data_IF_299529213095
#
_entry.id   IF_299529213095
#
_cell.length_a   1.000
_cell.length_b   1.000
_cell.length_c   1.000
_cell.angle_alpha   90.00
_cell.angle_beta   90.00
_cell.angle_gamma   90.00
#
_symmetry.space_group_name_H-M   'P 1'
#
loop_
_entity.id
_entity.type
_entity.pdbx_description
1 polymer ?
#
# COMPACT_ATOMS: atom_id res chain seq x y z
N UNK A 1 18.01 22.41 -16.29
CA UNK A 1 17.65 22.51 -15.10
C UNK A 1 16.64 21.47 -14.86
N UNK A 2 16.72 20.29 -14.32
CA UNK A 2 16.46 19.14 -14.43
C UNK A 2 15.29 19.01 -13.39
N UNK A 3 14.28 18.19 -13.76
CA UNK A 3 13.20 18.26 -13.27
C UNK A 3 13.17 17.46 -11.81
N UNK A 4 14.43 17.38 -11.26
CA UNK A 4 14.43 17.32 -9.77
C UNK A 4 15.14 18.26 -9.66
N UNK A 5 15.81 19.06 -9.80
CA UNK A 5 16.42 20.86 -9.61
C UNK A 5 15.36 21.66 -8.81
N UNK A 6 14.32 21.59 -9.51
CA UNK A 6 12.78 22.26 -9.66
C UNK A 6 12.41 21.82 -8.65
N UNK A 7 11.77 20.16 -8.17
CA UNK A 7 11.33 19.98 -7.41
C UNK A 7 11.43 20.20 -5.95
N UNK A 8 13.36 19.99 -5.73
CA UNK A 8 13.99 20.42 -4.32
C UNK A 8 13.92 21.99 -4.44
N UNK A 9 13.92 22.86 -5.35
CA UNK A 9 13.96 24.03 -5.09
C UNK A 9 12.40 24.47 -4.20
N UNK A 10 11.58 24.15 -5.01
CA UNK A 10 10.10 24.49 -4.75
C UNK A 10 9.61 23.66 -3.69
N UNK A 11 10.31 22.13 -2.64
CA UNK A 11 10.19 21.95 -1.88
C UNK A 11 11.05 22.52 -0.65
N UNK A 12 11.62 23.03 -0.97
CA UNK A 12 12.87 24.50 0.33
C UNK A 12 12.17 25.10 0.45
N UNK A 13 11.86 26.01 -0.48
CA UNK A 13 11.03 27.36 -0.53
C UNK A 13 9.51 26.84 0.29
N UNK A 14 8.88 25.83 0.82
CA UNK A 14 7.99 25.30 1.41
C UNK A 14 8.40 25.05 2.83
N UNK A 15 9.49 25.05 3.07
CA UNK A 15 10.09 24.92 4.64
C UNK A 15 10.33 26.17 5.59
N UNK A 16 9.27 26.79 6.35
CA UNK A 16 9.47 27.96 6.45
C UNK A 16 9.72 27.05 8.48
N UNK A 17 10.62 27.83 9.11
CA UNK A 17 11.25 27.44 10.40
C UNK A 17 11.91 26.25 10.41
N UNK A 18 12.38 25.87 9.44
CA UNK A 18 13.59 24.99 9.70
C UNK A 18 15.07 26.06 9.39
N UNK A 19 16.22 24.73 9.63
CA UNK A 19 17.78 24.98 9.31
C UNK A 19 17.76 24.65 7.62
N UNK A 20 18.56 25.24 7.41
CA UNK A 20 19.62 24.58 5.81
C UNK A 20 20.41 23.30 6.23
N UNK A 21 20.28 22.79 7.66
CA UNK A 21 20.85 20.77 8.06
C UNK A 21 19.29 20.43 7.38
N UNK A 22 18.44 20.67 8.55
CA UNK A 22 17.32 19.80 8.77
C UNK A 22 16.62 19.91 7.01
N UNK A 23 17.03 21.33 6.37
CA UNK A 23 15.81 21.33 5.20
C UNK A 23 16.34 20.30 4.52
N UNK A 24 17.63 20.02 4.22
CA UNK A 24 18.97 19.07 2.90
C UNK A 24 18.74 17.75 3.75
N UNK A 25 18.37 17.24 4.89
CA UNK A 25 17.85 16.16 5.52
C UNK A 25 16.50 15.43 5.05
N UNK A 26 15.95 16.64 5.27
CA UNK A 26 14.41 16.04 4.99
C UNK A 26 14.16 15.98 3.42
N UNK A 27 14.98 16.98 2.64
CA UNK A 27 15.14 16.69 0.80
C UNK A 27 15.85 15.44 0.86
N UNK A 28 16.85 14.78 1.40
CA UNK A 28 17.09 13.74 0.97
C UNK A 28 16.65 12.48 1.32
N UNK A 29 15.69 12.28 2.54
CA UNK A 29 15.08 11.75 2.75
C UNK A 29 13.37 11.62 1.96
N UNK A 30 12.87 12.43 1.67
CA UNK A 30 11.63 12.76 1.41
C UNK A 30 11.65 12.50 -0.39
N UNK A 31 12.67 13.11 -0.89
CA UNK A 31 12.82 13.06 -2.47
C UNK A 31 13.90 12.65 -2.93
N UNK A 32 14.99 12.34 -2.84
CA UNK A 32 16.33 11.80 -3.01
C UNK A 32 16.51 10.70 -3.25
N UNK A 33 16.12 9.41 -1.83
CA UNK A 33 16.37 8.70 -1.90
C UNK A 33 15.29 7.77 -2.42
N UNK A 34 14.06 8.18 -2.50
CA UNK A 34 12.74 7.23 -2.75
C UNK A 34 13.04 7.74 -4.44
N UNK A 35 13.39 8.81 -4.86
CA UNK A 35 13.86 8.92 -6.64
C UNK A 35 14.92 7.77 -6.70
N UNK A 36 15.73 7.69 -6.06
CA UNK A 36 16.98 6.48 -6.32
C UNK A 36 16.31 5.39 -6.42
N UNK A 37 15.92 4.75 -5.08
CA UNK A 37 15.10 3.67 -5.06
C UNK A 37 14.00 3.18 -6.41
N UNK A 38 13.13 4.33 -6.76
CA UNK A 38 12.09 3.84 -8.16
C UNK A 38 13.22 3.60 -9.26
N UNK A 39 14.33 4.60 -9.18
CA UNK A 39 15.10 4.87 -10.62
C UNK A 39 15.97 3.21 -10.68
N UNK A 40 16.75 2.97 -9.74
CA UNK A 40 17.15 1.55 -9.91
C UNK A 40 16.30 0.39 -10.03
N UNK A 41 15.09 0.17 -8.93
CA UNK A 41 14.15 -0.50 -9.38
C UNK A 41 13.72 -0.99 -10.86
N UNK A 42 12.91 0.10 -11.37
CA UNK A 42 13.19 0.57 -12.48
C UNK A 42 13.84 -0.16 -13.81
N UNK A 43 15.04 -0.32 -13.84
CA UNK A 43 16.21 -0.30 -14.29
C UNK A 43 16.48 -2.16 -14.43
N UNK A 44 16.05 -2.10 -12.89
CA UNK A 44 16.33 -3.83 -12.74
C UNK A 44 14.92 -4.42 -13.14
N UNK A 45 13.67 -3.66 -13.23
CA UNK A 45 12.55 -4.28 -14.16
C UNK A 45 13.13 -4.67 -15.20
N UNK A 46 13.13 -3.71 -16.16
CA UNK A 46 13.90 -3.60 -17.75
C UNK A 46 14.79 -4.92 -17.33
N UNK A 47 15.92 -4.55 -17.03
CA UNK A 47 16.54 -5.50 -17.33
C UNK A 47 16.90 -7.29 -17.22
N UNK A 48 15.74 -7.18 -15.90
CA UNK A 48 15.94 -8.95 -15.36
C UNK A 48 15.69 -9.89 -16.43
N UNK A 49 15.05 -9.78 -17.25
CA UNK A 49 14.54 -10.30 -18.81
C UNK A 49 15.59 -11.03 -19.08
N UNK A 50 17.25 -10.33 -18.94
CA UNK A 50 17.87 -11.06 -19.67
C UNK A 50 19.01 -11.94 -18.56
N UNK A 51 18.40 -11.78 -17.41
CA UNK A 51 18.90 -12.69 -16.15
C UNK A 51 18.07 -14.15 -15.95
N UNK A 52 17.03 -13.58 -16.31
CA UNK A 52 16.10 -15.02 -16.24
C UNK A 52 16.58 -16.18 -17.30
N UNK A 53 17.26 -17.67 -16.92
CA UNK A 53 17.61 -18.87 -18.30
C UNK A 53 16.24 -19.20 -18.14
N UNK A 54 15.36 -19.36 -19.02
CA UNK A 54 13.97 -20.08 -19.35
C UNK A 54 14.67 -21.83 -19.20
N UNK A 55 15.39 -22.18 -19.21
CA UNK A 55 15.86 -23.29 -19.00
C UNK A 55 16.37 -24.33 -17.54
N UNK A 56 17.04 -23.27 -16.50
CA UNK A 56 17.32 -23.61 -15.27
C UNK A 56 16.15 -22.79 -14.08
N UNK A 57 15.96 -23.70 -13.41
CA UNK A 57 15.14 -24.07 -12.41
C UNK A 57 15.02 -23.02 -11.30
N UNK A 58 14.44 -23.12 -10.11
CA UNK A 58 14.22 -21.92 -9.03
C UNK A 58 15.06 -21.24 -8.50
N UNK A 59 15.77 -21.94 -8.40
CA UNK A 59 17.29 -21.16 -7.99
C UNK A 59 17.98 -20.36 -8.65
N UNK A 60 17.73 -20.29 -10.07
CA UNK A 60 18.26 -18.78 -10.69
C UNK A 60 17.47 -17.49 -10.15
N UNK A 61 16.22 -17.89 -10.27
CA UNK A 61 15.31 -16.53 -9.81
C UNK A 61 15.61 -16.23 -8.42
N UNK A 62 15.58 -17.13 -7.41
CA UNK A 62 15.50 -16.72 -6.00
C UNK A 62 17.08 -15.85 -6.41
N UNK A 63 18.34 -16.33 -6.90
CA UNK A 63 19.74 -15.76 -6.67
C UNK A 63 19.44 -14.37 -7.47
N UNK A 64 19.00 -14.04 -8.92
CA UNK A 64 18.49 -12.84 -9.40
C UNK A 64 17.88 -11.96 -7.92
N UNK A 65 16.65 -12.29 -7.28
CA UNK A 65 15.78 -11.56 -6.62
C UNK A 65 16.85 -10.69 -5.33
N UNK A 66 17.46 -12.23 -4.85
CA UNK A 66 18.11 -12.09 -3.36
C UNK A 66 19.35 -10.55 -4.05
N UNK A 67 19.65 -10.75 -5.15
CA UNK A 67 21.04 -9.54 -6.15
C UNK A 67 20.08 -8.88 -6.01
N UNK A 68 19.01 -8.32 -6.23
CA UNK A 68 18.43 -7.21 -6.89
C UNK A 68 17.90 -6.48 -5.10
N UNK A 69 17.62 -7.21 -4.47
CA UNK A 69 17.36 -7.13 -2.76
C UNK A 69 18.80 -6.23 -2.04
N UNK A 70 19.80 -7.15 -2.51
CA UNK A 70 21.20 -6.28 -1.77
C UNK A 70 20.99 -4.78 -2.73
N UNK A 71 21.46 -4.63 -3.65
CA UNK A 71 21.46 -3.60 -4.74
C UNK A 71 20.74 -2.28 -4.28
N UNK A 72 19.24 -2.93 -3.70
CA UNK A 72 18.75 -1.79 -2.52
C UNK A 72 18.71 -1.44 -1.45
N UNK A 73 19.04 -2.34 -0.86
CA UNK A 73 19.30 -1.74 0.44
C UNK A 73 20.44 -1.39 0.75
N UNK A 74 21.66 -1.30 -0.55
CA UNK A 74 22.89 -0.58 -0.97
C UNK A 74 22.77 1.36 -0.66
N UNK A 75 20.95 2.09 -1.13
CA UNK A 75 20.81 3.08 -1.38
C UNK A 75 20.48 3.33 0.16
N UNK A 76 19.80 2.66 0.97
CA UNK A 76 19.46 2.65 2.13
C UNK A 76 18.94 1.18 3.09
N UNK A 77 19.52 1.27 4.17
CA UNK A 77 19.34 -0.23 5.03
C UNK A 77 18.31 -0.22 5.83
N UNK A 78 17.24 0.10 4.81
CA UNK A 78 15.71 0.01 5.61
C UNK A 78 14.61 -0.55 4.50
N UNK A 79 14.64 -1.97 4.76
CA UNK A 79 13.66 -2.57 3.90
C UNK A 79 12.43 -2.05 3.77
N UNK A 80 11.92 -1.65 4.63
CA UNK A 80 10.52 -1.43 5.32
C UNK A 80 10.04 -0.15 4.33
N UNK A 81 11.35 0.73 4.42
CA UNK A 81 11.55 2.02 3.71
C UNK A 81 11.44 2.09 2.32
N UNK A 82 11.71 1.35 1.94
CA UNK A 82 11.73 0.57 0.18
C UNK A 82 10.94 0.33 -0.14
N UNK A 83 10.33 -0.88 0.58
CA UNK A 83 9.04 -0.98 0.11
C UNK A 83 7.69 -0.38 0.08
N UNK A 84 7.58 0.63 1.24
CA UNK A 84 6.90 1.37 1.23
C UNK A 84 6.79 2.91 -0.18
N UNK A 85 7.74 2.83 -0.59
CA UNK A 85 8.10 4.01 -1.40
C UNK A 85 7.49 3.26 -2.82
N UNK A 86 7.97 1.40 -2.97
CA UNK A 86 7.93 0.88 -4.12
C UNK A 86 6.13 1.03 -3.99
N UNK A 87 5.45 0.70 -3.26
CA UNK A 87 4.09 0.34 -2.92
C UNK A 87 3.41 1.84 -3.25
N UNK A 88 3.79 2.82 -2.78
CA UNK A 88 3.20 4.21 -3.41
C UNK A 88 3.79 4.41 -4.68
N UNK A 89 4.68 4.28 -5.46
CA UNK A 89 5.01 4.28 -6.26
C UNK A 89 4.07 3.48 -7.39
N UNK A 90 4.59 2.09 -7.45
CA UNK A 90 3.38 1.41 -8.17
C UNK A 90 1.58 1.08 -8.03
N UNK A 91 0.88 1.32 -6.69
CA UNK A 91 -0.17 1.08 -6.24
C UNK A 91 -0.83 2.69 -6.48
N UNK A 92 -0.27 3.91 -6.40
CA UNK A 92 -1.20 4.96 -7.05
C UNK A 92 -1.27 5.45 -8.19
N UNK A 93 -0.51 4.73 -8.62
CA UNK A 93 -0.51 4.97 -10.51
C UNK A 93 -2.15 5.11 -10.68
N UNK A 94 -2.71 5.62 -11.64
CA UNK A 94 -3.59 5.37 -12.57
C UNK A 94 -3.77 4.20 -13.36
N UNK A 95 -2.64 3.80 -13.95
CA UNK A 95 -2.08 2.88 -14.75
C UNK A 95 -1.46 1.78 -13.95
N UNK A 96 -1.76 0.52 -14.17
CA UNK A 96 -1.51 -0.91 -13.83
C UNK A 96 -0.01 -1.07 -14.11
N UNK A 97 1.16 -1.29 -13.18
CA UNK A 97 2.06 -1.28 -13.23
C UNK A 97 2.26 -2.82 -13.07
N UNK A 98 1.72 -4.06 -13.54
CA UNK A 98 2.17 -4.86 -13.51
C UNK A 98 3.74 -5.60 -13.68
N UNK A 99 4.40 -5.43 -14.08
CA UNK A 99 5.87 -5.53 -13.94
C UNK A 99 6.45 -5.00 -12.71
N UNK A 100 5.90 -4.06 -12.37
CA UNK A 100 6.95 -3.63 -11.43
C UNK A 100 6.23 -4.06 -10.03
N UNK A 101 4.78 -4.43 -10.01
CA UNK A 101 4.19 -4.75 -8.35
C UNK A 101 4.67 -6.52 -8.97
N UNK A 102 4.24 -7.20 -9.49
CA UNK A 102 5.64 -8.14 -9.71
C UNK A 102 6.92 -8.61 -9.29
N UNK A 103 7.58 -7.68 -9.66
CA UNK A 103 9.08 -7.26 -9.39
C UNK A 103 9.43 -7.07 -7.59
N UNK A 104 8.32 -6.46 -6.90
CA UNK A 104 8.47 -6.23 -6.08
C UNK A 104 7.59 -7.73 -4.73
N UNK A 105 6.94 -8.21 -5.52
CA UNK A 105 6.82 -9.48 -4.38
C UNK A 105 7.61 -10.25 -4.71
N UNK A 106 8.78 -10.84 -6.31
CA UNK A 106 9.49 -11.52 -6.09
C UNK A 106 10.87 -11.13 -5.29
N UNK A 107 10.99 -9.55 -5.23
CA UNK A 107 12.06 -9.40 -4.43
C UNK A 107 11.88 -9.32 -2.55
N UNK A 108 10.39 -8.69 -2.34
CA UNK A 108 10.60 -8.11 -1.61
C UNK A 108 9.20 -8.76 -0.55
N UNK A 109 8.60 -10.33 -1.13
CA UNK A 109 7.08 -10.77 -1.10
C UNK A 109 6.98 -11.02 0.91
N UNK A 110 8.06 -11.27 1.26
CA UNK A 110 8.44 -11.40 2.82
C UNK A 110 7.98 -10.19 3.50
N UNK A 111 8.40 -8.91 3.45
CA UNK A 111 8.22 -7.81 3.53
C UNK A 111 6.64 -7.23 3.58
N UNK A 112 6.50 -6.93 2.71
CA UNK A 112 5.14 -7.07 2.14
C UNK A 112 4.04 -7.97 2.48
N UNK A 113 4.25 -9.24 2.79
CA UNK A 113 3.95 -9.73 3.64
C UNK A 113 3.74 -9.29 4.98
N UNK A 114 4.96 -9.61 5.39
CA UNK A 114 4.77 -9.24 7.53
C UNK A 114 3.75 -7.63 7.54
N UNK A 115 4.07 -6.97 6.43
CA UNK A 115 3.50 -5.07 6.54
C UNK A 115 1.96 -5.96 6.62
N UNK A 116 1.50 -6.49 5.23
CA UNK A 116 -0.18 -6.62 5.12
C UNK A 116 -0.49 -7.69 6.28
N UNK A 117 -0.02 -8.73 7.00
CA UNK A 117 -0.11 -9.18 7.79
C UNK A 117 -0.46 -8.35 9.43
N UNK A 118 0.49 -7.87 9.53
CA UNK A 118 0.09 -6.45 10.58
C UNK A 118 -0.62 -6.05 10.26
N UNK A 119 -0.79 -5.06 9.62
CA UNK A 119 -1.91 -3.58 8.76
C UNK A 119 -3.39 -4.42 8.58
N UNK A 120 -3.37 -5.77 8.89
CA UNK A 120 -4.35 -6.31 8.80
C UNK A 120 -4.96 -7.33 10.37
N UNK A 121 -3.90 -7.45 11.08
CA UNK A 121 -4.41 -7.64 12.32
C UNK A 121 -5.30 -6.97 13.24
N UNK A 122 -6.04 -8.46 13.99
CA UNK A 122 -7.31 -7.76 14.55
C UNK A 122 -8.51 -7.22 13.83
N UNK A 123 -8.30 -7.34 12.09
CA UNK A 123 -9.56 -6.33 11.53
C UNK A 123 -10.37 -7.84 10.90
N UNK A 124 -11.19 -7.63 10.08
CA UNK A 124 -12.62 -8.12 9.15
C UNK A 124 -12.89 -7.08 8.15
N UNK A 125 -12.93 -7.69 6.95
CA UNK A 125 -13.71 -7.38 5.97
C UNK A 125 -15.03 -7.28 6.71
N UNK A 126 -15.69 -6.11 6.07
CA UNK A 126 -16.96 -6.15 5.84
C UNK A 126 -17.51 -6.91 4.88
N UNK A 127 -18.59 -7.89 5.37
CA UNK A 127 -19.89 -8.63 4.18
C UNK A 127 -20.45 -7.72 3.13
N UNK A 128 -20.38 -6.44 3.31
CA UNK A 128 -21.23 -5.09 2.98
C UNK A 128 -20.93 -4.53 2.13
N UNK A 129 -19.58 -3.94 2.31
CA UNK A 129 -18.73 -3.01 1.51
C UNK A 129 -17.54 -3.10 1.73
N UNK A 130 -16.95 -4.28 1.88
CA UNK A 130 -15.78 -5.18 1.70
C UNK A 130 -14.63 -4.01 2.60
N UNK A 131 -15.04 -3.04 3.25
CA UNK A 131 -13.72 -2.19 3.91
C UNK A 131 -13.75 -2.76 5.42
N UNK A 132 -12.46 -2.91 5.66
CA UNK A 132 -11.78 -3.53 6.76
C UNK A 132 -12.45 -2.87 8.11
N UNK A 133 -12.46 -3.50 9.17
CA UNK A 133 -13.30 -2.89 10.57
C UNK A 133 -12.55 -4.45 11.76
N UNK A 134 -12.42 -3.10 12.37
CA UNK A 134 -12.39 -4.11 13.83
C UNK A 134 -13.15 -4.39 14.54
N UNK A 135 -13.50 -5.37 14.96
CA UNK A 135 -14.89 -6.17 15.20
C UNK A 135 -14.80 -5.75 17.00
N UNK A 136 -15.93 -5.04 17.34
CA UNK A 136 -16.36 -5.43 18.92
C UNK A 136 -16.71 -6.02 19.31
N UNK A 137 -17.12 -7.13 18.28
CA UNK A 137 -18.02 -8.74 19.11
C UNK A 137 -17.38 -9.43 17.77
N UNK A 138 -17.16 -10.74 18.72
CA UNK A 138 -16.39 -12.15 18.17
C UNK A 138 -17.05 -12.36 16.89
N UNK A 139 -18.78 -12.61 16.85
CA UNK A 139 -19.69 -12.67 15.86
C UNK A 139 -19.85 -11.22 14.31
N UNK A 140 -19.36 -9.67 15.02
CA UNK A 140 -19.92 -9.03 13.82
C UNK A 140 -19.05 -9.57 12.60
N UNK A 141 -19.93 -9.49 11.56
CA UNK A 141 -19.41 -9.70 10.09
C UNK A 141 -19.35 -8.24 9.46
N UNK A 142 -19.83 -7.23 9.91
CA UNK A 142 -20.54 -5.90 9.50
C UNK A 142 -19.71 -4.67 10.17
N UNK A 143 -19.35 -3.99 9.10
CA UNK A 143 -18.49 -2.67 10.04
C UNK A 143 -20.00 -1.83 10.76
N UNK A 144 -19.39 -0.99 11.64
CA UNK A 144 -20.51 -0.08 12.61
C UNK A 144 -21.60 0.53 11.54
N UNK A 145 -20.60 0.91 10.51
CA UNK A 145 -21.71 2.25 9.11
C UNK A 145 -22.58 1.14 8.77
N UNK A 146 -22.44 0.15 8.43
CA UNK A 146 -23.17 -1.11 7.38
C UNK A 146 -24.31 -1.44 8.73
N UNK A 147 -24.10 -2.26 9.51
CA UNK A 147 -24.56 -2.43 10.52
C UNK A 147 -25.74 -1.68 11.11
N UNK A 148 -25.12 -0.47 11.06
CA UNK A 148 -26.66 0.65 11.79
C UNK A 148 -27.34 0.90 10.76
N UNK A 149 -27.13 0.80 9.08
CA UNK A 149 -28.06 1.18 7.93
C UNK A 149 -28.89 -0.08 8.18
N UNK A 150 -28.85 -1.38 8.70
CA UNK A 150 -29.16 -2.27 8.55
C UNK A 150 -30.26 -2.18 9.94
N UNK A 151 -29.95 -1.74 11.14
CA UNK A 151 -30.77 -1.56 12.11
C UNK A 151 -32.05 -0.74 11.89
N UNK A 152 -31.71 0.76 11.33
CA UNK A 152 -32.52 1.81 10.85
C UNK A 152 -33.62 0.83 10.21
N UNK A 153 -32.68 0.57 9.20
CA UNK A 153 -34.25 -0.29 8.02
C UNK A 153 -34.96 -1.09 8.47
N UNK A 154 -34.47 -2.37 9.37
CA UNK A 154 -35.35 -3.05 10.32
C UNK A 154 -36.22 -2.58 11.31
N UNK A 155 -35.88 -0.86 11.89
CA UNK A 155 -37.15 -0.60 12.93
C UNK A 155 -37.82 0.06 11.71
N UNK A 156 -37.95 0.55 10.58
CA UNK A 156 -38.29 1.02 9.61
C UNK A 156 -39.55 -0.54 9.35
N UNK A 157 -39.35 -1.15 9.17
CA UNK A 157 -39.73 -2.63 8.27
C UNK A 157 -40.84 -2.83 9.88
N UNK A 158 -40.22 -3.14 10.95
CA UNK A 158 -41.03 -2.89 12.40
C UNK A 158 -42.58 -2.30 12.35
N UNK A 159 -41.86 -1.15 12.01
CA UNK A 159 -43.42 0.09 12.29
C UNK A 159 -44.10 -0.05 11.10
N UNK A 160 -43.71 -0.46 10.50
CA UNK A 160 -44.65 -0.58 8.98
C UNK A 160 -45.68 -2.05 9.37
N UNK A 161 -45.08 -3.01 9.63
CA UNK A 161 -45.80 -4.21 9.90
C UNK A 161 -46.78 -4.32 11.24
N UNK A 162 -46.36 -3.31 12.48
CA UNK A 162 -47.28 -2.82 13.03
C UNK A 162 -48.42 -1.80 12.83
N UNK A 163 -48.42 -1.46 12.44
CA UNK A 163 -49.30 0.11 11.68
C UNK A 163 -50.58 -1.36 10.64
N UNK A 164 -49.85 -2.07 9.65
CA UNK A 164 -50.40 -2.76 9.15
C UNK A 164 -51.56 -3.62 10.11
N UNK A 165 -51.01 -4.19 10.80
CA UNK A 165 -51.93 -5.04 12.21
C UNK A 165 -52.92 -4.50 12.97
N UNK A 166 -52.81 -3.05 12.74
CA UNK A 166 -53.90 -2.10 13.10
C UNK A 166 -54.82 -1.88 12.67
N UNK A 167 -54.26 -1.78 11.28
CA UNK A 167 -55.33 -1.74 10.18
C UNK A 167 -56.25 -2.51 9.64
N UNK A 168 -55.67 -3.96 9.93
CA UNK A 168 -56.32 -5.04 9.88
C UNK A 168 -57.23 -5.29 10.81
N UNK A 169 -57.46 -5.20 11.77
CA UNK A 169 -58.18 -5.52 13.30
C UNK A 169 -58.47 -4.42 13.62
N UNK A 170 -59.65 -3.79 12.19
CA UNK A 170 -60.09 -2.37 12.64
C UNK A 170 -61.77 -2.88 11.97
#
# INVERSE_FOLDING_TARGET
MDSLDKLIVDYIEQQEGLTEEEIMIKAQFELIIPMQIISKFEEWKNKRRFYFNKDDNHDNYEYVSKLIREEMLEIIDDADFIVNTLVKHYYDSEKPNIGGKKLLWDVFGDVLYSNIKENTKGTKSCDECGDRFEPTKQRQTKCPSCQEKIKKEKARLRKIKFNEKKKNNQ
#
